data_IF_918176894874
#
_entry.id   IF_918176894874
#
_cell.length_a   1.000
_cell.length_b   1.000
_cell.length_c   1.000
_cell.angle_alpha   90.00
_cell.angle_beta   90.00
_cell.angle_gamma   90.00
#
_symmetry.space_group_name_H-M   'P 1'
#
loop_
_entity.id
_entity.type
_entity.pdbx_description
1 polymer ?
#
# COMPACT_ATOMS: atom_id res chain seq x y z
N UNK A 1 18.17 0.73 -13.74
CA UNK A 1 16.89 -0.58 -13.55
C UNK A 1 15.42 0.52 -13.92
N UNK A 2 15.12 1.60 -12.84
CA UNK A 2 13.92 2.21 -13.41
C UNK A 2 13.75 2.61 -14.72
N UNK A 3 14.72 3.33 -15.38
CA UNK A 3 14.44 4.13 -16.49
C UNK A 3 14.54 2.77 -17.73
N UNK A 4 14.84 1.85 -17.25
CA UNK A 4 14.59 0.47 -18.54
C UNK A 4 13.37 0.43 -18.59
N UNK A 5 12.63 0.25 -17.30
CA UNK A 5 11.33 -0.41 -17.70
C UNK A 5 10.10 1.00 -17.90
N UNK A 6 10.96 2.27 -18.05
CA UNK A 6 10.55 3.28 -18.59
C UNK A 6 9.27 3.72 -17.32
N UNK A 7 9.69 3.80 -15.98
CA UNK A 7 9.02 4.05 -15.09
C UNK A 7 9.92 5.65 -14.97
N UNK A 8 8.84 6.46 -14.89
CA UNK A 8 9.06 7.85 -14.24
C UNK A 8 9.25 8.17 -13.12
N UNK A 9 10.64 8.69 -12.86
CA UNK A 9 10.86 8.87 -11.67
C UNK A 9 10.00 10.36 -10.89
N UNK A 10 8.44 10.27 -9.92
CA UNK A 10 8.33 11.53 -9.50
C UNK A 10 8.59 11.73 -8.57
N UNK A 11 8.89 13.11 -7.81
CA UNK A 11 9.62 13.47 -6.35
C UNK A 11 8.82 14.83 -6.12
N UNK A 12 7.86 14.40 -4.83
CA UNK A 12 7.02 15.43 -4.67
C UNK A 12 8.10 16.56 -4.27
N UNK A 13 7.19 18.03 -4.44
CA UNK A 13 7.64 19.52 -4.29
C UNK A 13 7.67 19.50 -2.88
N UNK A 14 8.56 20.77 -2.53
CA UNK A 14 8.15 21.12 -1.26
C UNK A 14 7.19 21.48 -0.74
N UNK A 15 6.17 21.26 0.20
CA UNK A 15 4.78 21.54 0.25
C UNK A 15 3.83 20.66 -0.24
N UNK A 16 3.96 19.34 -1.45
CA UNK A 16 3.31 18.71 -1.88
C UNK A 16 2.30 17.38 -1.07
N UNK A 17 2.26 17.64 -0.11
CA UNK A 17 1.83 17.08 1.21
C UNK A 17 0.46 15.87 0.77
N UNK A 18 0.12 16.45 0.22
CA UNK A 18 -1.30 15.80 -1.16
C UNK A 18 -0.94 14.27 -1.83
N UNK A 19 0.29 14.17 -2.11
CA UNK A 19 0.69 13.43 -2.99
C UNK A 19 1.54 12.38 -2.27
N UNK A 20 1.65 12.64 -1.12
CA UNK A 20 1.70 11.81 0.41
C UNK A 20 0.79 11.28 1.15
N UNK A 21 -0.28 12.10 1.38
CA UNK A 21 -1.11 11.57 2.40
C UNK A 21 -1.71 10.37 1.92
N UNK A 22 -1.82 9.47 1.29
CA UNK A 22 -2.16 8.25 0.95
C UNK A 22 -0.98 7.02 1.56
N UNK A 23 -0.02 7.30 1.25
CA UNK A 23 0.99 6.80 1.92
C UNK A 23 1.20 6.63 3.23
N UNK A 24 0.94 7.87 3.72
CA UNK A 24 1.00 8.24 5.12
C UNK A 24 0.33 7.64 6.27
N UNK A 25 -1.34 7.46 5.62
CA UNK A 25 -2.50 7.10 5.72
C UNK A 25 -2.18 5.40 5.93
N UNK A 26 -1.58 4.88 5.12
CA UNK A 26 -1.17 3.36 5.24
C UNK A 26 0.16 3.20 6.21
N UNK A 27 1.19 3.99 6.17
CA UNK A 27 1.91 3.82 7.30
C UNK A 27 1.68 4.10 8.72
N UNK A 28 0.88 5.06 8.96
CA UNK A 28 -0.08 4.93 10.28
C UNK A 28 -0.69 3.76 10.90
N UNK A 29 -1.54 3.26 9.22
CA UNK A 29 -2.09 1.65 9.91
C UNK A 29 -1.05 1.05 10.07
N UNK A 30 -0.24 0.54 9.44
CA UNK A 30 1.00 -0.24 9.78
C UNK A 30 1.45 -0.58 10.42
N UNK A 31 2.06 0.77 11.08
CA UNK A 31 2.60 1.14 12.80
C UNK A 31 1.65 0.90 13.84
N UNK A 32 0.52 1.19 14.16
CA UNK A 32 -0.36 1.29 14.73
C UNK A 32 -1.27 -0.26 15.04
N UNK A 33 -1.48 -0.95 13.94
CA UNK A 33 -1.71 -2.65 14.02
C UNK A 33 -1.44 -3.66 13.81
N UNK A 34 0.20 -3.48 13.86
CA UNK A 34 1.17 -4.59 13.55
C UNK A 34 2.01 -3.86 14.23
N UNK A 35 3.09 -2.70 13.77
CA UNK A 35 4.39 -2.63 14.33
C UNK A 35 4.18 -2.79 15.72
N UNK A 36 3.70 -1.41 16.29
CA UNK A 36 3.48 -1.03 17.85
C UNK A 36 3.17 -2.25 19.00
N UNK A 37 2.29 -3.27 18.23
CA UNK A 37 1.44 -4.37 18.85
C UNK A 37 2.97 -5.77 19.53
N UNK A 38 3.77 -5.88 18.54
CA UNK A 38 4.51 -6.95 18.01
C UNK A 38 6.27 -6.41 18.81
N UNK A 39 6.79 -7.37 19.33
CA UNK A 39 8.21 -7.58 19.53
C UNK A 39 8.60 -8.61 18.62
N UNK A 40 9.64 -8.16 17.33
CA UNK A 40 10.01 -9.19 16.74
C UNK A 40 11.50 -9.78 17.20
N UNK A 41 11.84 -10.63 17.29
CA UNK A 41 12.92 -11.44 17.48
C UNK A 41 13.75 -11.18 16.54
N UNK A 42 13.59 -11.12 14.93
CA UNK A 42 13.79 -11.57 14.37
C UNK A 42 13.75 -10.35 12.63
N UNK A 43 15.09 -10.04 11.94
CA UNK A 43 14.05 -9.44 11.01
C UNK A 43 13.19 -9.91 9.49
N UNK A 44 13.75 -11.54 9.82
CA UNK A 44 12.65 -12.46 8.86
C UNK A 44 11.32 -12.89 9.41
N UNK A 45 11.36 -12.48 11.15
CA UNK A 45 9.70 -12.68 11.76
C UNK A 45 9.07 -11.43 10.86
N UNK A 46 9.83 -10.50 11.13
CA UNK A 46 9.08 -8.98 11.10
C UNK A 46 8.53 -8.67 9.31
N UNK A 47 9.50 -9.47 8.44
CA UNK A 47 8.94 -9.36 7.46
C UNK A 47 7.67 -10.29 6.87
N UNK A 48 8.25 -11.27 7.28
CA UNK A 48 6.58 -12.34 7.76
C UNK A 48 5.81 -11.85 8.32
N UNK A 49 5.35 -10.84 9.13
CA UNK A 49 4.31 -10.85 10.35
C UNK A 49 3.67 -9.71 9.00
N UNK A 50 4.55 -8.57 9.17
CA UNK A 50 3.76 -7.06 8.09
C UNK A 50 3.68 -7.63 6.96
N UNK A 51 4.32 -8.93 6.26
CA UNK A 51 3.44 -9.29 4.66
C UNK A 51 2.37 -10.02 4.85
N UNK A 52 2.23 -10.51 6.23
CA UNK A 52 0.85 -10.99 6.31
C UNK A 52 -0.62 -9.93 6.77
N UNK A 53 0.24 -9.16 7.54
CA UNK A 53 -0.88 -7.84 7.73
C UNK A 53 -1.36 -7.06 6.64
N UNK A 54 0.20 -6.56 5.61
CA UNK A 54 -0.08 -6.34 4.29
C UNK A 54 -1.09 -6.74 3.40
N UNK A 55 -0.96 -8.59 3.30
CA UNK A 55 -2.01 -9.24 2.91
C UNK A 55 -3.58 -9.38 3.07
N UNK A 56 -3.76 -8.78 4.19
CA UNK A 56 -4.91 -8.69 5.02
C UNK A 56 -5.32 -7.22 4.80
N UNK A 57 -4.74 -6.27 4.34
CA UNK A 57 -4.96 -4.60 4.41
C UNK A 57 -5.60 -4.75 3.07
N UNK A 58 -4.83 -5.18 2.02
CA UNK A 58 -5.27 -5.17 0.93
C UNK A 58 -6.36 -5.98 0.01
N UNK A 59 -6.38 -7.25 0.44
CA UNK A 59 -7.51 -8.23 0.06
C UNK A 59 -8.78 -8.58 1.01
N UNK A 60 -8.80 -7.95 2.26
CA UNK A 60 -9.83 -7.93 3.38
C UNK A 60 -10.73 -7.32 3.77
N UNK A 61 -9.33 -5.82 4.29
CA UNK A 61 -9.84 -4.76 5.12
C UNK A 61 -11.22 -3.91 3.99
N UNK A 62 -12.09 -3.52 3.93
CA UNK A 62 -13.11 -2.31 3.58
C UNK A 62 -12.35 -1.03 3.90
N UNK A 63 -12.41 -0.32 3.38
CA UNK A 63 -12.02 1.34 3.36
C UNK A 63 -13.09 2.05 2.91
N UNK A 64 -13.70 2.94 3.97
CA UNK A 64 -14.83 4.17 4.10
C UNK A 64 -14.36 5.03 3.22
N UNK A 65 -12.85 5.44 2.54
CA UNK A 65 -12.25 6.04 1.52
C UNK A 65 -12.65 5.78 0.22
N UNK A 66 -12.74 4.53 0.31
CA UNK A 66 -13.01 3.62 -1.00
C UNK A 66 -14.47 2.69 -1.41
N UNK A 67 -15.19 3.83 -0.67
CA UNK A 67 -16.80 2.95 -0.70
C UNK A 67 -17.27 1.46 0.12
N UNK A 68 -16.48 1.58 1.26
CA UNK A 68 -16.21 0.01 1.70
C UNK A 68 -15.41 -1.04 0.63
N UNK A 69 -14.99 -0.71 -0.45
CA UNK A 69 -14.25 -1.69 -0.75
C UNK A 69 -12.77 -1.83 -0.64
N UNK A 70 -12.31 -3.02 -0.51
CA UNK A 70 -11.19 -3.56 -0.71
C UNK A 70 -9.79 -2.86 -1.78
N UNK A 71 -8.33 -2.41 -0.69
CA UNK A 71 -7.73 -1.54 -1.89
C UNK A 71 -7.17 -2.76 -3.28
N UNK A 72 -7.45 -4.19 -2.84
CA UNK A 72 -7.57 -4.84 -4.15
C UNK A 72 -8.68 -4.68 -5.31
N UNK A 73 -9.75 -4.54 -4.35
CA UNK A 73 -11.21 -4.65 -5.23
C UNK A 73 -11.25 -2.72 -5.74
N UNK A 74 -10.76 -1.87 -5.38
CA UNK A 74 -9.96 -0.85 -5.79
C UNK A 74 -9.51 -0.74 -6.79
N UNK A 75 -8.14 -1.48 -6.72
CA UNK A 75 -7.06 -1.33 -7.89
C UNK A 75 -7.55 -2.56 -9.03
N UNK A 76 -8.06 -3.32 -9.23
CA UNK A 76 -8.40 -4.44 -9.95
C UNK A 76 -9.82 -4.23 -10.64
N UNK A 77 -10.96 -3.62 -9.93
CA UNK A 77 -12.11 -3.45 -10.53
C UNK A 77 -11.60 -2.01 -11.77
N UNK A 78 -10.49 -1.24 -11.56
CA UNK A 78 -10.54 0.02 -12.20
C UNK A 78 -9.13 -0.28 -13.18
N UNK A 79 -8.87 -1.57 -13.14
CA UNK A 79 -7.29 -1.56 -14.77
C UNK A 79 -8.27 -1.55 -15.34
N UNK A 80 -7.92 -0.38 -16.42
CA UNK A 80 -8.02 -0.55 -17.84
C UNK A 80 -8.25 -1.84 -18.35
N UNK A 81 -9.37 -2.85 -18.99
CA UNK A 81 -9.35 -3.80 -19.63
C UNK A 81 -8.23 -3.70 -20.33
N UNK A 82 -7.32 -4.67 -19.96
CA UNK A 82 -6.01 -4.55 -21.22
C UNK A 82 -6.84 -4.95 -22.62
N UNK A 83 -6.57 -4.00 -23.85
CA UNK A 83 -6.87 -4.24 -25.05
C UNK A 83 -6.36 -5.09 -25.85
N UNK A 84 -7.31 -6.29 -25.40
CA UNK A 84 -7.33 -7.70 -25.91
C UNK A 84 -6.97 -7.36 -28.12
N UNK A 85 -5.39 -7.02 -28.33
CA UNK A 85 -5.45 -6.83 -29.81
C UNK A 85 -4.03 -7.70 -29.78
#
# INVERSE_FOLDING_TARGET
MLLREEIAISIDGRGAWRDNVVVERLWRSVKYEEVYLHAYGTVSEARASIGRYLGFYNARRPHSSLGAKTPDQAYFDNLPVAMAA
#
